data_IF_712058931839
#
_entry.id   IF_712058931839
#
_cell.length_a   1.000
_cell.length_b   1.000
_cell.length_c   1.000
_cell.angle_alpha   90.00
_cell.angle_beta   90.00
_cell.angle_gamma   90.00
#
_symmetry.space_group_name_H-M   'P 1'
#
loop_
_entity.id
_entity.type
_entity.pdbx_description
1 polymer ?
#
# COMPACT_ATOMS: atom_id res chain seq x y z
N UNK A 1 6.25 17.63 3.53
CA UNK A 1 5.02 17.33 2.48
C UNK A 1 5.65 16.82 1.24
N UNK A 2 5.21 15.80 1.03
CA UNK A 2 6.18 15.37 -0.51
C UNK A 2 4.75 16.03 -1.63
N UNK A 3 3.88 16.37 -1.43
CA UNK A 3 2.63 16.72 -1.76
C UNK A 3 3.25 17.91 -3.36
N UNK A 4 3.75 18.59 -2.79
CA UNK A 4 3.91 19.48 -3.67
C UNK A 4 5.02 19.40 -4.58
N UNK A 5 6.14 19.11 -4.14
CA UNK A 5 7.27 18.48 -5.45
C UNK A 5 6.71 17.15 -6.20
N UNK A 6 5.81 15.92 -5.82
CA UNK A 6 4.86 15.20 -6.73
C UNK A 6 4.36 15.83 -7.41
N UNK A 7 3.55 17.01 -7.38
CA UNK A 7 2.84 17.75 -8.01
C UNK A 7 3.67 18.25 -9.28
N UNK A 8 4.37 19.09 -9.08
CA UNK A 8 5.37 19.82 -9.45
C UNK A 8 5.89 18.76 -10.42
N UNK A 9 6.51 17.76 -10.10
CA UNK A 9 6.90 16.54 -11.06
C UNK A 9 5.92 16.09 -11.93
N UNK A 10 5.06 15.77 -11.78
CA UNK A 10 3.91 15.49 -12.84
C UNK A 10 3.74 16.44 -13.71
N UNK A 11 3.05 17.58 -12.98
CA UNK A 11 3.08 18.55 -14.30
C UNK A 11 3.95 19.14 -15.10
N UNK A 12 5.16 18.88 -14.62
CA UNK A 12 6.44 18.96 -15.40
C UNK A 12 6.55 18.12 -16.78
N UNK A 13 6.18 16.34 -15.96
CA UNK A 13 6.61 15.14 -16.94
C UNK A 13 5.55 15.75 -18.27
N UNK A 14 3.89 15.86 -17.46
CA UNK A 14 3.02 16.14 -18.97
C UNK A 14 3.40 17.12 -19.98
N UNK A 15 3.93 18.22 -19.00
CA UNK A 15 4.22 19.66 -19.48
C UNK A 15 5.37 19.03 -21.43
N UNK A 16 5.82 18.36 -20.41
CA UNK A 16 7.60 17.32 -21.12
C UNK A 16 6.84 17.01 -22.43
N UNK A 17 5.69 15.59 -22.45
CA UNK A 17 5.31 15.06 -22.86
C UNK A 17 4.33 15.56 -24.19
N UNK A 18 3.45 16.50 -23.22
CA UNK A 18 2.45 17.19 -24.73
C UNK A 18 3.46 18.35 -25.33
N UNK A 19 4.39 18.85 -24.67
CA UNK A 19 5.45 19.98 -26.13
C UNK A 19 6.00 19.08 -27.00
N UNK A 20 6.39 17.86 -26.74
CA UNK A 20 7.01 16.72 -27.62
C UNK A 20 5.92 16.56 -28.68
N UNK A 21 4.97 15.86 -28.27
CA UNK A 21 4.14 15.38 -28.67
C UNK A 21 3.08 16.44 -30.03
N UNK A 22 3.15 17.63 -29.51
CA UNK A 22 1.90 18.37 -29.88
C UNK A 22 0.88 18.02 -29.89
N UNK A 23 0.25 17.20 -29.00
CA UNK A 23 -1.42 16.63 -28.49
C UNK A 23 -1.99 17.39 -27.88
N UNK A 24 -3.16 17.20 -27.80
CA UNK A 24 -4.37 18.02 -27.01
C UNK A 24 -4.11 16.95 -25.84
N UNK A 25 -4.08 17.97 -24.69
CA UNK A 25 -4.60 17.55 -23.13
C UNK A 25 -5.75 16.30 -22.64
N UNK A 26 -6.69 16.41 -24.26
CA UNK A 26 -7.91 15.50 -23.38
C UNK A 26 -7.99 14.24 -23.73
N UNK A 27 -7.17 13.49 -24.52
CA UNK A 27 -7.30 12.08 -24.80
C UNK A 27 -6.58 11.99 -23.30
N UNK A 28 -5.71 12.09 -22.86
CA UNK A 28 -4.94 11.95 -21.44
C UNK A 28 -6.06 11.86 -20.17
N UNK A 29 -7.37 12.61 -20.23
CA UNK A 29 -8.22 12.53 -19.76
C UNK A 29 -9.02 11.21 -19.71
N UNK A 30 -9.59 11.19 -20.52
CA UNK A 30 -10.55 10.26 -21.07
C UNK A 30 -9.33 9.10 -20.54
N UNK A 31 -8.12 8.90 -20.73
CA UNK A 31 -7.51 7.22 -20.33
C UNK A 31 -7.68 7.18 -18.80
N UNK A 32 -7.95 8.01 -18.37
CA UNK A 32 -8.09 8.53 -16.78
C UNK A 32 -8.82 7.33 -16.04
N UNK A 33 -8.57 6.28 -15.01
CA UNK A 33 -9.43 5.43 -14.62
C UNK A 33 -10.35 6.44 -13.24
N UNK A 34 -11.28 7.13 -13.84
CA UNK A 34 -11.72 7.76 -13.09
C UNK A 34 -12.72 7.19 -11.93
N UNK A 35 -13.29 5.92 -11.74
CA UNK A 35 -13.46 4.82 -11.15
C UNK A 35 -12.45 4.56 -9.80
N UNK A 36 -11.27 5.09 -9.81
CA UNK A 36 -10.46 4.87 -8.93
C UNK A 36 -10.99 5.78 -7.56
N UNK A 37 -11.53 7.13 -7.82
CA UNK A 37 -11.81 8.12 -7.31
C UNK A 37 -12.98 7.60 -6.55
N UNK A 38 -13.95 7.03 -6.74
CA UNK A 38 -15.45 6.62 -5.40
C UNK A 38 -14.77 5.21 -4.58
N UNK A 39 -14.01 4.20 -5.46
CA UNK A 39 -13.21 3.51 -4.66
C UNK A 39 -12.32 3.74 -4.08
N UNK A 40 -11.55 4.46 -3.69
CA UNK A 40 -10.27 4.96 -2.78
C UNK A 40 -11.06 5.96 -1.93
N UNK A 41 -12.56 6.72 -2.04
CA UNK A 41 -13.11 7.39 -1.07
C UNK A 41 -13.72 5.90 -0.31
N UNK A 42 -14.26 5.52 -0.77
CA UNK A 42 -15.01 4.27 -0.11
C UNK A 42 -14.13 3.43 0.92
N UNK A 43 -12.87 3.36 0.49
CA UNK A 43 -11.90 2.63 1.65
C UNK A 43 -11.49 3.66 2.68
N UNK A 44 -11.40 5.29 2.46
CA UNK A 44 -11.26 6.24 3.60
C UNK A 44 -12.49 6.05 4.48
N UNK A 45 -13.93 6.12 3.73
CA UNK A 45 -15.25 5.95 5.03
C UNK A 45 -15.10 4.33 5.83
N UNK A 46 -14.57 3.06 5.04
CA UNK A 46 -14.56 2.07 5.67
C UNK A 46 -13.57 2.07 6.74
N UNK A 47 -12.57 2.91 6.35
CA UNK A 47 -11.28 3.22 7.96
C UNK A 47 -11.81 3.56 8.81
N UNK A 48 -12.80 4.83 8.55
CA UNK A 48 -13.22 5.98 9.33
C UNK A 48 -14.21 5.36 10.03
N UNK A 49 -15.12 3.84 9.38
CA UNK A 49 -15.93 3.16 10.24
C UNK A 49 -15.71 2.52 11.16
N UNK A 50 -14.46 1.93 10.54
CA UNK A 50 -13.75 1.06 11.18
C UNK A 50 -12.75 1.63 12.71
N UNK A 51 -12.32 2.89 12.58
CA UNK A 51 -12.13 3.83 13.84
C UNK A 51 -13.12 4.16 14.91
N UNK A 52 -14.31 3.89 14.32
CA UNK A 52 -15.76 3.99 15.30
C UNK A 52 -16.10 3.36 16.09
N UNK A 53 -15.17 1.55 15.73
CA UNK A 53 -15.42 0.39 16.46
C UNK A 53 -14.76 0.51 17.73
N UNK A 54 -13.60 1.05 17.97
CA UNK A 54 -12.15 0.92 18.76
C UNK A 54 -11.41 -0.36 18.69
N UNK A 55 -11.60 -0.76 17.37
CA UNK A 55 -10.57 -1.94 16.89
C UNK A 55 -9.14 -1.15 16.75
N UNK A 56 -8.96 0.27 16.69
CA UNK A 56 -7.94 0.66 16.43
C UNK A 56 -7.23 0.81 17.54
N UNK A 57 -8.06 1.45 18.74
CA UNK A 57 -7.66 1.61 19.98
C UNK A 57 -7.04 0.54 20.85
N UNK A 58 -7.50 -0.76 20.40
CA UNK A 58 -7.61 -2.33 20.73
C UNK A 58 -6.18 -2.55 20.03
N UNK A 59 -5.84 -2.76 18.72
CA UNK A 59 -4.85 -2.67 17.73
C UNK A 59 -3.70 -1.63 18.38
N UNK A 60 -3.57 -0.37 18.42
CA UNK A 60 -2.71 0.38 19.31
C UNK A 60 -2.15 -0.17 20.36
N UNK A 61 -2.73 -0.42 21.53
CA UNK A 61 -2.69 -0.96 22.84
C UNK A 61 -1.94 -2.21 22.68
N UNK A 62 -2.92 -3.01 21.91
CA UNK A 62 -1.63 -4.54 21.62
C UNK A 62 -0.40 -4.42 21.31
N UNK A 63 0.03 -3.41 20.25
CA UNK A 63 0.81 -3.00 19.71
C UNK A 63 1.87 -2.40 20.54
N UNK A 64 1.40 -1.71 21.31
CA UNK A 64 2.49 -0.89 22.02
C UNK A 64 2.65 -1.85 23.70
N UNK A 65 2.19 -2.47 24.13
CA UNK A 65 2.64 -3.71 24.90
C UNK A 65 3.28 -4.81 24.12
N UNK A 66 3.27 -5.21 23.43
CA UNK A 66 4.36 -6.28 22.66
C UNK A 66 5.51 -5.54 22.48
N UNK A 67 5.09 -4.23 22.28
CA UNK A 67 6.52 -3.68 21.36
C UNK A 67 7.26 -3.19 22.43
N UNK A 68 7.25 -3.30 23.91
CA UNK A 68 7.38 -3.18 25.32
C UNK A 68 8.03 -4.05 25.31
N UNK A 69 7.33 -5.27 25.20
CA UNK A 69 7.87 -6.39 25.97
C UNK A 69 8.79 -7.85 25.25
N UNK A 70 8.99 -7.53 23.95
CA UNK A 70 9.68 -7.95 22.86
C UNK A 70 10.11 -7.24 21.69
N UNK A 71 10.56 -6.22 21.82
CA UNK A 71 10.49 -5.71 20.34
C UNK A 71 10.91 -6.23 18.88
N UNK A 72 11.90 -6.85 18.88
CA UNK A 72 11.86 -7.70 17.72
C UNK A 72 11.16 -8.41 17.17
N UNK A 73 10.59 -9.32 18.33
CA UNK A 73 9.41 -10.27 17.85
C UNK A 73 7.83 -9.46 17.27
N UNK A 74 8.05 -8.26 18.07
CA UNK A 74 6.66 -7.80 17.50
C UNK A 74 6.99 -6.35 16.41
N UNK A 75 8.40 -6.70 15.91
CA UNK A 75 8.64 -6.27 14.59
C UNK A 75 8.66 -6.88 13.54
N UNK A 76 9.02 -8.58 13.86
CA UNK A 76 8.68 -9.46 12.99
C UNK A 76 7.18 -9.97 12.37
N UNK A 77 6.60 -9.69 13.92
CA UNK A 77 5.37 -9.99 13.83
C UNK A 77 4.32 -9.21 13.28
N UNK A 78 4.64 -7.94 13.84
CA UNK A 78 3.79 -6.75 13.00
C UNK A 78 3.59 -6.61 11.74
N UNK A 79 5.33 -6.81 11.04
CA UNK A 79 5.63 -6.35 9.66
C UNK A 79 5.25 -7.93 8.94
N UNK A 80 4.81 -8.90 9.29
CA UNK A 80 4.42 -10.30 8.76
C UNK A 80 2.45 -10.00 9.15
N UNK A 81 2.31 -9.90 10.22
CA UNK A 81 0.50 -9.36 10.04
C UNK A 81 0.42 -8.30 8.91
N UNK A 82 1.09 -7.10 9.27
CA UNK A 82 0.59 -5.84 8.05
C UNK A 82 0.71 -6.54 6.67
N UNK A 83 1.51 -7.24 6.42
CA UNK A 83 2.16 -7.39 5.20
C UNK A 83 0.55 -8.13 4.43
N UNK A 84 0.19 -9.64 5.26
CA UNK A 84 -0.80 -10.24 5.34
C UNK A 84 -2.22 -9.38 5.05
N UNK A 85 -2.44 -8.70 6.21
CA UNK A 85 -3.44 -7.83 6.21
C UNK A 85 -3.70 -7.17 5.09
N UNK A 86 -2.89 -6.08 4.38
CA UNK A 86 -2.41 -5.36 3.26
C UNK A 86 -3.47 -6.62 1.69
N UNK A 87 -3.22 -7.53 1.92
CA UNK A 87 -3.97 -8.47 0.70
C UNK A 87 -5.56 -8.45 0.72
N UNK A 88 -5.55 -8.77 2.50
CA UNK A 88 -7.17 -8.81 2.09
C UNK A 88 -8.06 -7.25 2.50
N UNK A 89 -6.83 -6.05 2.66
CA UNK A 89 -7.90 -4.45 3.16
C UNK A 89 -7.41 -3.32 2.02
N UNK A 90 -6.66 -4.04 0.91
CA UNK A 90 -6.11 -3.72 0.31
C UNK A 90 -4.73 -2.49 1.01
N UNK A 91 -3.85 -2.22 0.64
CA UNK A 91 -2.34 -1.43 1.45
C UNK A 91 -2.97 -0.03 1.75
N UNK A 92 -4.00 0.88 1.34
CA UNK A 92 -4.18 1.97 1.85
C UNK A 92 -4.85 1.90 2.96
N UNK A 93 -6.08 1.02 3.14
CA UNK A 93 -6.73 0.88 4.65
C UNK A 93 -5.84 0.35 5.43
N UNK A 94 -4.94 -1.38 5.08
CA UNK A 94 -4.08 -1.40 6.23
C UNK A 94 -3.13 -0.56 6.64
N UNK A 95 -2.38 0.57 5.47
CA UNK A 95 -1.41 1.26 6.05
C UNK A 95 -2.04 2.27 6.66
N UNK A 96 -3.40 2.87 6.66
CA UNK A 96 -3.91 4.24 7.38
C UNK A 96 -4.10 3.33 9.24
N UNK A 97 -4.70 1.88 9.04
CA UNK A 97 -4.81 1.54 10.12
C UNK A 97 -3.50 1.42 10.89
N UNK A 98 -2.24 0.85 10.33
CA UNK A 98 -1.17 1.04 11.04
C UNK A 98 -0.28 1.70 11.51
N UNK A 99 -0.74 2.89 10.45
CA UNK A 99 0.21 4.16 10.58
C UNK A 99 -0.35 4.94 11.56
N UNK A 100 -2.05 5.22 12.18
CA UNK A 100 -2.74 5.61 12.92
C UNK A 100 -2.18 4.39 14.28
N UNK A 101 -2.09 3.42 14.25
CA UNK A 101 -1.36 2.69 15.78
C UNK A 101 -0.16 2.86 15.84
N UNK A 102 0.76 3.07 15.32
CA UNK A 102 2.31 3.44 15.29
C UNK A 102 2.28 5.26 15.78
N UNK A 103 1.79 5.81 15.29
CA UNK A 103 1.79 7.32 15.72
C UNK A 103 0.86 7.81 17.03
N UNK A 104 0.23 7.17 17.60
CA UNK A 104 -0.81 7.11 18.66
C UNK A 104 0.40 6.92 20.19
N UNK A 105 1.94 6.96 20.05
CA UNK A 105 2.39 6.59 20.91
C UNK A 105 4.13 6.50 20.56
N UNK A 106 4.66 6.54 21.57
CA UNK A 106 6.14 5.96 21.34
C UNK A 106 6.43 4.05 21.18
N UNK A 107 6.74 4.01 19.53
CA UNK A 107 7.12 2.80 19.15
C UNK A 107 8.60 2.73 18.80
N UNK A 108 9.52 1.44 19.07
CA UNK A 108 10.45 1.37 18.39
C UNK A 108 10.89 1.70 16.89
N UNK A 109 11.78 2.26 16.62
CA UNK A 109 12.19 2.25 15.13
C UNK A 109 11.77 1.21 14.56
N UNK A 110 12.68 0.14 14.72
CA UNK A 110 12.89 -1.61 14.18
C UNK A 110 11.44 -2.06 13.76
N UNK A 111 9.87 -1.49 14.90
CA UNK A 111 8.46 -2.06 14.65
C UNK A 111 7.65 -0.84 13.75
N UNK A 112 8.53 -0.05 14.05
CA UNK A 112 7.75 1.50 12.85
C UNK A 112 8.18 0.77 11.57
N UNK A 113 9.46 0.20 11.27
CA UNK A 113 10.19 0.55 9.82
C UNK A 113 9.83 -1.04 9.41
N UNK A 114 9.47 -2.17 10.52
CA UNK A 114 8.54 -2.72 9.98
C UNK A 114 7.19 -3.40 9.66
N UNK A 115 6.38 -2.49 9.85
CA UNK A 115 4.85 -2.09 9.38
C UNK A 115 4.96 -1.30 8.20
N UNK A 116 6.16 -0.47 8.51
CA UNK A 116 6.26 0.35 6.89
C UNK A 116 6.53 -0.81 5.84
N UNK A 117 7.75 -1.36 6.00
CA UNK A 117 7.83 -2.74 5.14
C UNK A 117 6.89 -3.70 4.65
N UNK A 118 6.18 -4.65 5.86
CA UNK A 118 5.16 -4.88 5.51
C UNK A 118 3.86 -4.27 4.73
N UNK A 119 3.91 -3.25 4.93
CA UNK A 119 2.57 -2.34 4.08
C UNK A 119 2.99 -1.95 2.61
N UNK A 120 4.72 -2.28 2.30
CA UNK A 120 4.70 -2.04 0.88
C UNK A 120 4.98 -3.22 -0.14
N UNK A 121 5.66 -4.42 1.03
CA UNK A 121 5.73 -5.55 0.85
C UNK A 121 4.43 -6.32 0.44
N UNK A 122 3.75 -6.38 1.72
CA UNK A 122 2.58 -7.27 1.63
C UNK A 122 1.79 -7.50 0.24
N UNK A 123 1.30 -6.40 -0.38
CA UNK A 123 0.53 -6.20 -1.18
C UNK A 123 1.14 -7.27 -2.71
N UNK A 124 2.28 -7.22 -2.89
CA UNK A 124 2.72 -7.95 -4.10
C UNK A 124 2.82 -9.36 -3.64
N UNK A 125 1.89 -10.33 -3.08
CA UNK A 125 1.66 -11.08 -2.61
C UNK A 125 0.28 -11.25 -3.73
N UNK A 126 -0.97 -10.43 -3.54
CA UNK A 126 -1.72 -11.10 -4.65
C UNK A 126 -2.48 -9.39 -5.26
N UNK A 127 -3.06 -9.93 -6.46
CA UNK A 127 -4.02 -8.96 -7.26
C UNK A 127 -4.62 -7.53 -6.48
N UNK A 128 -5.42 -8.18 -5.35
CA UNK A 128 -6.13 -7.59 -4.22
C UNK A 128 -5.27 -6.74 -3.52
N UNK A 129 -3.55 -6.78 -3.27
CA UNK A 129 -3.48 -6.33 -2.31
C UNK A 129 -2.92 -4.35 -2.61
N UNK A 130 -2.80 -4.42 -3.92
CA UNK A 130 -2.86 -2.73 -4.12
C UNK A 130 -3.51 -2.07 -5.05
N UNK A 131 -3.96 -0.86 -5.45
CA UNK A 131 -4.59 -0.32 -6.57
C UNK A 131 -3.79 -0.49 -7.63
N UNK A 132 -2.85 -0.11 -7.29
CA UNK A 132 -1.61 -0.09 -8.54
C UNK A 132 -1.25 -1.36 -8.98
N UNK A 133 -1.33 -2.63 -8.43
CA UNK A 133 -1.28 -3.76 -9.00
C UNK A 133 -2.63 -4.20 -9.98
N UNK A 134 -3.98 -3.40 -9.51
CA UNK A 134 -4.98 -3.35 -10.69
C UNK A 134 -4.76 -2.40 -11.94
N UNK A 135 -4.72 -1.47 -11.07
CA UNK A 135 -4.17 -0.60 -12.61
C UNK A 135 -3.12 -1.31 -13.77
N UNK A 136 -1.93 -1.55 -13.07
CA UNK A 136 -0.81 -2.27 -14.16
C UNK A 136 -1.35 -3.09 -14.96
N UNK A 137 -2.49 -4.22 -14.46
CA UNK A 137 -2.77 -5.29 -14.68
C UNK A 137 -4.04 -4.65 -15.95
N UNK A 138 -4.90 -4.09 -15.55
CA UNK A 138 -5.48 -2.94 -16.69
C UNK A 138 -5.14 -2.78 -17.80
N UNK A 139 -3.88 -1.82 -17.47
CA UNK A 139 -2.91 -1.08 -18.53
C UNK A 139 -2.03 -2.74 -19.65
N UNK A 140 -1.55 -3.63 -18.83
CA UNK A 140 -1.23 -4.78 -19.25
C UNK A 140 -2.14 -5.46 -20.37
N UNK A 141 -3.71 -5.28 -19.84
CA UNK A 141 -4.57 -5.76 -21.05
C UNK A 141 -4.92 -5.04 -21.89
N UNK A 142 -5.13 -4.11 -21.85
CA UNK A 142 -4.80 -2.82 -23.01
C UNK A 142 -3.79 -2.91 -24.27
N UNK A 143 -3.08 -3.16 -24.07
CA UNK A 143 -1.25 -3.94 -24.68
C UNK A 143 -1.72 -5.37 -25.20
N UNK A 144 -2.59 -6.28 -24.90
CA UNK A 144 -3.03 -7.23 -25.44
C UNK A 144 -2.45 -8.30 -24.04
N UNK A 145 -1.67 -8.11 -23.61
CA UNK A 145 -0.98 -8.91 -22.28
C UNK A 145 -2.17 -9.28 -21.79
N UNK A 146 -1.83 -11.22 -21.32
CA UNK A 146 -2.82 -11.07 -20.37
C UNK A 146 -1.74 -12.06 -19.23
N UNK A 147 -2.35 -11.10 -17.80
CA UNK A 147 -1.65 -11.95 -16.67
C UNK A 147 -3.03 -12.02 -15.62
N UNK A 148 -2.86 -13.35 -15.38
CA UNK A 148 -4.21 -13.96 -14.71
C UNK A 148 -3.86 -13.49 -12.96
N UNK A 149 -4.88 -13.84 -11.87
CA UNK A 149 -4.95 -13.72 -10.28
C UNK A 149 -3.78 -14.52 -10.59
N UNK A 150 -4.46 -15.68 -10.86
CA UNK A 150 -3.81 -17.14 -10.22
C UNK A 150 -2.21 -16.97 -10.58
N UNK A 151 -1.40 -16.48 -12.18
CA UNK A 151 -0.69 -16.33 -12.30
C UNK A 151 0.86 -15.70 -11.22
N UNK A 152 -0.66 -14.20 -11.25
CA UNK A 152 0.01 -12.97 -10.20
C UNK A 152 0.69 -13.54 -8.79
N UNK A 153 -0.65 -14.47 -8.36
CA UNK A 153 -0.33 -15.08 -6.89
C UNK A 153 0.87 -16.11 -6.98
N UNK A 154 1.27 -17.17 -8.10
CA UNK A 154 2.37 -18.09 -7.99
C UNK A 154 3.42 -17.46 -7.68
N UNK A 155 3.76 -16.57 -8.47
CA UNK A 155 4.82 -15.64 -8.18
C UNK A 155 5.20 -14.81 -6.74
N UNK A 156 4.02 -14.15 -6.81
CA UNK A 156 3.81 -13.45 -5.15
C UNK A 156 4.07 -14.35 -4.16
N UNK A 157 3.83 -15.17 -3.88
CA UNK A 157 3.50 -16.19 -3.02
C UNK A 157 5.46 -16.65 -2.62
N UNK A 158 6.20 -16.53 -3.98
CA UNK A 158 7.51 -16.81 -3.89
C UNK A 158 8.28 -15.27 -3.29
N UNK A 159 8.10 -14.88 -4.51
CA UNK A 159 9.09 -13.32 -3.97
C UNK A 159 8.61 -12.52 -3.20
N UNK A 160 7.45 -11.98 -2.62
CA UNK A 160 6.63 -11.67 -1.46
C UNK A 160 7.50 -12.09 0.01
N UNK A 161 7.36 -13.22 0.45
CA UNK A 161 7.29 -13.82 1.58
C UNK A 161 9.16 -13.70 1.42
N UNK A 162 10.08 -14.11 0.21
CA UNK A 162 11.18 -13.81 0.48
C UNK A 162 12.39 -12.61 0.72
N UNK A 163 11.36 -11.51 -0.04
CA UNK A 163 11.38 -10.02 0.10
C UNK A 163 11.29 -9.46 1.56
N UNK A 164 10.15 -9.91 2.18
CA UNK A 164 9.55 -9.48 3.32
C UNK A 164 10.73 -9.88 4.36
N UNK A 165 11.52 -11.47 4.56
CA UNK A 165 12.11 -12.16 5.20
C UNK A 165 13.14 -11.33 5.18
N UNK A 166 13.60 -10.89 3.87
CA UNK A 166 15.13 -10.24 3.69
C UNK A 166 14.65 -8.65 4.36
N UNK A 167 13.94 -8.06 4.06
CA UNK A 167 14.38 -7.02 4.37
C UNK A 167 13.59 -6.55 6.18
N UNK A 168 13.07 -7.47 6.67
CA UNK A 168 12.92 -7.78 8.23
C UNK A 168 14.02 -8.21 8.93
N UNK A 169 14.92 -9.32 8.22
CA UNK A 169 16.17 -9.29 8.81
C UNK A 169 17.31 -8.34 8.67
N UNK A 170 17.40 -7.18 7.43
CA UNK A 170 17.93 -6.05 7.86
C UNK A 170 17.66 -4.83 9.01
N UNK A 171 16.55 -5.18 9.77
CA UNK A 171 16.04 -4.47 10.67
C UNK A 171 16.70 -4.84 12.28
#
# INVERSE_FOLDING_TARGET
NCTAPTLAAAAVAIGAVQFSKREAPWPLLEHVSWSVLPLVAGLFVLVAGVGRTGLIAALTEALHTAAHAAPRGTAWGAGALVAFAANLLNNLPAGLIAGTAVNSGPVPDAVRSAIAIGIDLGPNLSVTGSLATILWLVALRREGEHVSAWQFLRVGAVAMPLALVAALACL
#
